data_IF_684387789779
#
_entry.id   IF_684387789779
#
_cell.length_a   1.000
_cell.length_b   1.000
_cell.length_c   1.000
_cell.angle_alpha   90.00
_cell.angle_beta   90.00
_cell.angle_gamma   90.00
#
_symmetry.space_group_name_H-M   'P 1'
#
loop_
_entity.id
_entity.type
_entity.pdbx_description
1 polymer ?
#
# COMPACT_ATOMS: atom_id res chain seq x y z
N UNK A 1 2.42 -47.24 50.49
CA UNK A 1 3.22 -47.34 49.83
C UNK A 1 3.54 -47.57 48.27
N UNK A 2 2.65 -48.83 48.41
CA UNK A 2 2.79 -49.28 46.46
C UNK A 2 2.27 -48.23 45.77
N UNK A 3 0.58 -47.44 46.39
CA UNK A 3 0.10 -46.64 45.49
C UNK A 3 0.71 -45.77 44.96
N UNK A 4 1.17 -45.15 45.87
CA UNK A 4 2.58 -43.71 45.71
C UNK A 4 3.64 -44.18 44.93
N UNK A 5 3.93 -45.21 44.80
CA UNK A 5 5.48 -45.39 43.58
C UNK A 5 4.73 -45.21 42.68
N UNK A 6 3.60 -46.32 41.93
CA UNK A 6 2.78 -46.26 40.70
C UNK A 6 2.45 -45.49 40.38
N UNK A 7 1.64 -44.32 41.02
CA UNK A 7 1.47 -42.72 40.57
C UNK A 7 2.86 -42.05 40.74
N UNK A 8 3.83 -41.74 40.87
CA UNK A 8 4.95 -41.37 40.48
C UNK A 8 5.62 -42.30 39.14
N UNK A 9 5.76 -42.98 38.99
CA UNK A 9 5.80 -43.76 37.76
C UNK A 9 5.13 -43.52 36.36
N UNK A 10 3.64 -43.44 36.52
CA UNK A 10 2.99 -43.27 35.56
C UNK A 10 2.89 -41.77 35.51
N UNK A 11 3.37 -41.18 36.06
CA UNK A 11 3.77 -39.49 36.19
C UNK A 11 5.10 -39.11 35.53
N UNK A 12 5.64 -39.51 35.47
CA UNK A 12 7.08 -39.85 35.27
C UNK A 12 7.08 -40.59 33.40
N UNK A 13 6.51 -41.41 33.12
CA UNK A 13 5.86 -41.56 31.77
C UNK A 13 5.54 -40.64 31.27
N UNK A 14 4.33 -40.00 31.76
CA UNK A 14 3.48 -39.26 30.94
C UNK A 14 4.52 -38.01 30.66
N UNK A 15 5.20 -37.41 31.73
CA UNK A 15 6.14 -36.57 31.31
C UNK A 15 7.01 -36.78 30.16
N UNK A 16 7.59 -37.57 30.32
CA UNK A 16 8.30 -38.49 28.96
C UNK A 16 8.26 -38.64 28.00
N UNK A 17 6.95 -39.16 27.97
CA UNK A 17 5.74 -39.19 26.28
C UNK A 17 5.90 -38.00 25.85
N UNK A 18 4.98 -36.90 26.66
CA UNK A 18 4.97 -35.34 26.69
C UNK A 18 6.04 -34.85 25.89
N UNK A 19 6.97 -34.74 26.61
CA UNK A 19 8.35 -34.45 26.39
C UNK A 19 8.96 -35.00 25.13
N UNK A 20 9.11 -36.13 24.38
CA UNK A 20 9.46 -36.82 23.46
C UNK A 20 8.68 -36.58 22.36
N UNK A 21 7.18 -36.18 22.44
CA UNK A 21 6.24 -35.59 21.26
C UNK A 21 6.84 -34.01 20.77
N UNK A 22 6.68 -33.43 21.90
CA UNK A 22 7.54 -32.02 21.78
C UNK A 22 8.66 -32.05 21.34
N UNK A 23 9.85 -32.92 21.48
CA UNK A 23 10.83 -32.80 20.66
C UNK A 23 10.91 -33.42 19.40
N UNK A 24 10.00 -34.16 18.69
CA UNK A 24 9.99 -34.58 17.68
C UNK A 24 9.37 -33.38 16.82
N UNK A 25 8.02 -32.82 17.19
CA UNK A 25 7.23 -31.72 16.73
C UNK A 25 7.91 -30.74 16.33
N UNK A 26 9.31 -30.33 17.25
CA UNK A 26 9.80 -28.99 17.58
C UNK A 26 10.86 -29.01 16.10
N UNK A 27 11.46 -30.16 16.51
CA UNK A 27 12.35 -31.13 15.65
C UNK A 27 12.45 -31.00 14.29
N UNK A 28 11.26 -31.44 14.00
CA UNK A 28 10.86 -31.55 12.57
C UNK A 28 11.62 -30.65 11.31
N UNK A 29 12.76 -31.61 11.07
CA UNK A 29 13.56 -30.88 9.93
C UNK A 29 12.54 -30.42 8.51
N UNK A 30 12.58 -28.92 7.54
CA UNK A 30 11.39 -29.36 6.56
C UNK A 30 11.93 -30.34 5.61
N UNK A 31 10.72 -30.86 5.37
CA UNK A 31 11.45 -31.75 3.99
C UNK A 31 11.70 -30.91 2.80
N UNK A 32 12.55 -30.61 2.39
CA UNK A 32 11.81 -30.18 0.95
C UNK A 32 12.36 -31.10 0.36
N UNK A 33 11.68 -30.60 -0.94
CA UNK A 33 11.22 -31.59 -2.21
C UNK A 33 11.57 -30.66 -3.16
N UNK A 34 12.56 -31.86 -4.30
CA UNK A 34 12.92 -30.77 -5.64
C UNK A 34 11.85 -30.41 -6.44
N UNK A 35 11.48 -29.00 -6.59
CA UNK A 35 10.36 -28.80 -7.63
C UNK A 35 10.82 -29.78 -9.12
N UNK A 36 10.26 -30.23 -10.00
CA UNK A 36 10.43 -30.45 -11.18
C UNK A 36 10.24 -28.77 -11.94
N UNK A 37 11.12 -28.82 -12.35
CA UNK A 37 11.05 -27.20 -12.84
C UNK A 37 11.61 -27.50 -14.17
N UNK A 38 10.53 -27.34 -15.04
CA UNK A 38 10.46 -26.94 -16.71
C UNK A 38 11.00 -25.71 -17.11
N UNK A 39 11.62 -26.04 -18.23
CA UNK A 39 12.22 -24.79 -18.98
C UNK A 39 10.94 -24.71 -19.38
N UNK A 40 10.69 -23.13 -19.63
CA UNK A 40 9.66 -22.50 -20.36
C UNK A 40 10.45 -21.48 -20.97
N UNK A 41 9.94 -21.75 -22.45
CA UNK A 41 10.14 -19.85 -23.71
C UNK A 41 9.77 -19.09 -23.33
N UNK A 42 8.41 -19.45 -22.82
CA UNK A 42 7.43 -17.89 -22.47
C UNK A 42 8.22 -17.35 -21.61
N UNK A 43 7.76 -15.56 -22.16
CA UNK A 43 9.01 -14.17 -21.33
C UNK A 43 7.54 -14.47 -19.87
N UNK A 44 8.00 -14.94 -18.66
CA UNK A 44 7.68 -14.80 -17.30
C UNK A 44 7.61 -13.39 -17.49
N UNK A 45 6.56 -12.84 -17.01
CA UNK A 45 6.36 -11.32 -16.28
C UNK A 45 6.23 -11.44 -14.99
N UNK A 46 7.05 -10.99 -14.26
CA UNK A 46 7.05 -10.82 -12.40
C UNK A 46 6.16 -9.81 -12.39
N UNK A 47 5.01 -9.67 -12.48
CA UNK A 47 4.05 -8.01 -11.74
C UNK A 47 4.63 -7.17 -11.26
N UNK A 48 5.19 -7.90 -9.59
CA UNK A 48 5.56 -7.51 -8.98
C UNK A 48 7.30 -6.90 -8.38
N UNK A 49 8.13 -7.38 -9.63
CA UNK A 49 9.30 -7.39 -9.64
C UNK A 49 10.01 -6.72 -10.35
N UNK A 50 10.58 -5.61 -10.00
CA UNK A 50 11.35 -4.83 -11.06
C UNK A 50 11.48 -3.21 -10.99
N UNK A 51 11.40 -2.45 -12.00
CA UNK A 51 11.48 -1.04 -11.61
C UNK A 51 10.21 -0.31 -11.25
N UNK A 52 9.88 0.72 -10.89
CA UNK A 52 8.88 1.71 -11.00
C UNK A 52 9.26 3.20 -10.88
N UNK A 53 8.35 3.62 -11.76
CA UNK A 53 8.67 4.95 -11.53
C UNK A 53 7.44 5.89 -10.90
N UNK A 54 7.96 6.99 -10.32
CA UNK A 54 6.78 7.79 -9.32
C UNK A 54 6.45 8.90 -10.03
N UNK A 55 4.97 8.86 -9.71
CA UNK A 55 4.19 10.07 -10.60
C UNK A 55 3.29 10.92 -9.53
N UNK A 56 3.72 12.16 -9.33
CA UNK A 56 2.79 13.15 -8.14
C UNK A 56 1.85 14.06 -8.82
N UNK A 57 0.57 13.80 -8.21
CA UNK A 57 -0.86 14.56 -8.09
C UNK A 57 -0.95 15.34 -6.76
N UNK A 58 -1.23 16.59 -7.37
CA UNK A 58 -1.73 17.04 -6.28
C UNK A 58 -3.67 17.02 -6.30
N UNK A 59 -4.59 17.05 -5.05
CA UNK A 59 -5.23 17.15 -5.52
C UNK A 59 -6.02 18.88 -5.09
N UNK A 60 -6.78 19.17 -6.03
CA UNK A 60 -7.31 20.55 -5.80
C UNK A 60 -9.25 20.28 -5.59
N UNK A 61 -9.25 21.76 -5.13
CA UNK A 61 -10.73 21.64 -5.14
C UNK A 61 -11.35 22.54 -6.10
N UNK A 62 -10.70 22.65 -7.57
CA UNK A 62 -11.30 22.90 -8.66
C UNK A 62 -12.49 22.09 -9.08
N UNK A 63 -13.50 23.02 -9.71
CA UNK A 63 -14.87 22.36 -10.28
C UNK A 63 -14.72 21.42 -11.67
N UNK A 64 -15.29 20.46 -11.57
CA UNK A 64 -15.17 19.47 -12.88
C UNK A 64 -16.37 20.21 -13.61
N UNK A 65 -16.44 21.12 -14.31
CA UNK A 65 -17.25 21.18 -15.39
C UNK A 65 -17.15 21.22 -16.89
N UNK A 66 -17.31 19.79 -17.24
CA UNK A 66 -16.72 19.01 -18.68
C UNK A 66 -17.18 20.19 -19.35
N UNK A 67 -15.31 20.36 -20.00
CA UNK A 67 -14.65 21.53 -20.97
C UNK A 67 -14.65 23.33 -20.77
N UNK A 68 -15.05 23.61 -19.08
CA UNK A 68 -14.62 24.86 -19.22
C UNK A 68 -13.81 24.82 -18.18
N UNK A 69 -13.45 23.24 -18.07
CA UNK A 69 -12.16 23.89 -16.30
C UNK A 69 -10.63 23.08 -17.48
N UNK A 70 -9.74 24.85 -17.47
CA UNK A 70 -8.18 23.99 -18.12
C UNK A 70 -7.28 23.00 -17.48
N UNK A 71 -7.68 22.72 -16.10
CA UNK A 71 -6.76 22.79 -15.30
C UNK A 71 -6.68 20.87 -15.27
N UNK A 72 -8.10 20.26 -15.41
CA UNK A 72 -8.50 18.87 -15.46
C UNK A 72 -7.94 18.25 -17.26
N UNK A 73 -7.73 19.36 -18.22
CA UNK A 73 -6.87 19.10 -19.44
C UNK A 73 -5.57 18.93 -19.23
N UNK A 74 -4.81 20.29 -18.28
CA UNK A 74 -3.46 19.59 -17.83
C UNK A 74 -3.54 18.41 -16.71
N UNK A 75 -4.22 18.36 -16.78
CA UNK A 75 -4.32 16.84 -15.64
C UNK A 75 -4.21 15.45 -16.65
N UNK A 76 -5.19 15.13 -17.52
CA UNK A 76 -5.35 15.07 -18.35
C UNK A 76 -4.14 14.31 -19.13
N UNK A 77 -3.60 15.52 -19.57
CA UNK A 77 -2.33 15.04 -20.13
C UNK A 77 -1.19 14.91 -19.37
N UNK A 78 -0.85 15.24 -18.54
CA UNK A 78 -0.09 14.67 -17.14
C UNK A 78 -0.06 13.21 -17.43
N UNK A 79 -1.22 12.75 -16.86
CA UNK A 79 -1.69 11.88 -16.71
C UNK A 79 -1.69 10.16 -17.97
N UNK A 80 -1.69 11.06 -19.04
CA UNK A 80 -1.68 10.44 -20.51
C UNK A 80 -0.65 10.24 -20.49
N UNK A 81 0.70 11.36 -20.29
CA UNK A 81 2.36 11.56 -20.63
C UNK A 81 2.64 10.02 -19.63
N UNK A 82 2.30 9.94 -18.34
CA UNK A 82 2.75 9.26 -17.52
C UNK A 82 2.70 7.99 -17.96
N UNK A 83 1.63 7.13 -18.14
CA UNK A 83 0.64 6.14 -18.70
C UNK A 83 1.89 5.79 -20.26
N UNK A 84 1.70 6.35 -20.87
CA UNK A 84 2.61 6.37 -22.43
C UNK A 84 3.86 5.96 -21.66
N UNK A 85 4.56 6.86 -21.04
CA UNK A 85 6.14 6.37 -20.15
C UNK A 85 6.11 5.13 -19.73
N UNK A 86 5.21 5.20 -18.99
CA UNK A 86 4.99 3.74 -18.12
C UNK A 86 5.11 2.12 -18.80
N UNK A 87 4.18 2.72 -20.00
CA UNK A 87 4.22 1.39 -21.15
C UNK A 87 5.21 1.37 -21.67
N UNK A 88 5.77 2.80 -22.38
CA UNK A 88 7.00 2.35 -23.26
C UNK A 88 8.13 1.88 -22.62
N UNK A 89 8.39 2.01 -20.84
CA UNK A 89 9.31 1.19 -20.35
C UNK A 89 9.19 0.00 -19.59
N UNK A 90 7.81 -0.59 -20.44
CA UNK A 90 7.53 -2.04 -19.73
C UNK A 90 7.19 -2.45 -18.28
N UNK A 91 6.73 -1.20 -17.34
CA UNK A 91 6.84 -1.21 -15.95
C UNK A 91 5.60 -1.86 -16.10
N UNK A 92 5.64 -2.96 -14.55
CA UNK A 92 4.63 -3.70 -14.28
C UNK A 92 3.82 -2.69 -12.61
N UNK A 93 4.65 -1.80 -12.43
CA UNK A 93 4.18 -1.11 -11.01
C UNK A 93 4.37 0.61 -11.26
N UNK A 94 3.69 1.02 -10.93
CA UNK A 94 3.33 2.59 -10.38
C UNK A 94 3.49 3.25 -9.47
N UNK A 95 4.22 3.88 -8.86
CA UNK A 95 4.02 4.77 -7.37
C UNK A 95 3.09 6.01 -7.29
N UNK A 96 2.38 5.98 -7.47
CA UNK A 96 1.40 7.63 -7.37
C UNK A 96 1.55 8.09 -5.67
N UNK A 97 2.27 9.27 -6.04
CA UNK A 97 2.07 10.36 -4.66
C UNK A 97 1.01 11.43 -4.71
N UNK A 98 -0.43 10.86 -3.53
CA UNK A 98 -1.06 11.72 -3.91
C UNK A 98 -1.27 12.71 -2.69
N UNK A 99 -0.72 14.25 -3.39
CA UNK A 99 -0.59 15.44 -2.09
C UNK A 99 -1.74 15.95 -2.05
N UNK A 100 -2.65 15.80 -0.52
CA UNK A 100 -3.21 16.86 -0.17
C UNK A 100 -2.53 17.96 0.83
N UNK A 101 -2.35 18.71 0.99
CA UNK A 101 -1.57 19.57 1.11
C UNK A 101 -2.36 20.99 1.46
N UNK A 102 -3.36 20.67 0.16
CA UNK A 102 -4.37 22.23 0.02
C UNK A 102 -5.77 21.75 0.70
N UNK A 103 -5.61 20.54 1.21
CA UNK A 103 -6.71 20.32 2.39
C UNK A 103 -6.48 20.17 3.79
N UNK A 104 -4.70 20.32 4.59
CA UNK A 104 -4.51 20.25 5.45
C UNK A 104 -5.11 20.95 6.66
N UNK A 105 -5.62 21.89 6.17
CA UNK A 105 -6.83 22.65 7.35
C UNK A 105 -8.47 22.17 7.50
N UNK A 106 -8.98 21.36 6.51
CA UNK A 106 -10.42 21.13 6.23
C UNK A 106 -10.40 19.61 5.62
N UNK A 107 -11.80 19.25 4.90
CA UNK A 107 -11.82 17.79 4.68
C UNK A 107 -11.84 18.01 3.18
N UNK A 108 -11.75 16.44 2.33
CA UNK A 108 -11.43 16.82 1.33
C UNK A 108 -12.62 17.29 0.66
N UNK A 109 -13.03 18.14 -0.53
CA UNK A 109 -14.30 18.27 -1.26
C UNK A 109 -14.72 17.36 -2.38
N UNK A 110 -16.18 17.32 -2.41
CA UNK A 110 -16.37 16.63 -3.66
C UNK A 110 -15.72 16.47 -4.79
N UNK A 111 -15.07 17.59 -4.91
CA UNK A 111 -14.62 18.30 -6.21
C UNK A 111 -12.86 16.91 -6.50
N UNK A 112 -12.40 17.39 -5.14
CA UNK A 112 -10.82 16.84 -4.92
C UNK A 112 -11.02 15.08 -4.81
N UNK A 113 -12.49 14.47 -3.93
CA UNK A 113 -12.87 13.07 -4.66
C UNK A 113 -12.80 12.56 -5.47
N UNK A 114 -13.50 13.56 -6.76
CA UNK A 114 -13.67 13.23 -7.65
C UNK A 114 -12.36 13.13 -8.58
N UNK A 115 -11.72 14.14 -8.40
CA UNK A 115 -10.31 14.45 -8.71
C UNK A 115 -9.59 12.78 -8.96
N UNK A 116 -9.55 12.58 -7.46
CA UNK A 116 -9.10 11.27 -6.89
C UNK A 116 -9.34 10.14 -7.67
N UNK A 117 -10.82 10.49 -7.88
CA UNK A 117 -11.57 9.59 -8.74
C UNK A 117 -10.89 9.19 -10.09
N UNK A 118 -11.08 10.48 -10.69
CA UNK A 118 -10.58 10.69 -12.08
C UNK A 118 -9.11 9.75 -12.14
N UNK A 119 -8.38 10.43 -11.42
CA UNK A 119 -6.63 10.27 -11.68
C UNK A 119 -6.63 8.64 -11.51
N UNK A 120 -7.43 7.89 -10.78
CA UNK A 120 -7.63 6.05 -10.41
C UNK A 120 -7.85 5.51 -12.05
N UNK A 121 -8.82 5.95 -11.37
CA UNK A 121 -9.34 5.63 -13.63
C UNK A 121 -8.94 5.40 -14.62
N UNK A 122 -8.08 6.63 -15.04
CA UNK A 122 -7.19 6.76 -16.05
C UNK A 122 -5.62 6.20 -15.80
N UNK A 123 -5.41 5.88 -14.88
CA UNK A 123 -4.55 4.35 -14.39
C UNK A 123 -4.84 3.04 -15.15
N UNK A 124 -6.42 2.84 -14.58
CA UNK A 124 -6.43 1.82 -15.32
C UNK A 124 -6.74 1.59 -16.31
N UNK A 125 -6.37 2.12 -17.03
CA UNK A 125 -6.04 2.24 -18.73
C UNK A 125 -4.75 1.66 -18.60
N UNK A 126 -3.62 1.89 -17.77
CA UNK A 126 -2.57 1.41 -17.75
C UNK A 126 -2.27 -0.36 -17.40
N UNK A 127 -1.34 -0.85 -17.73
CA UNK A 127 -1.17 -2.32 -17.68
C UNK A 127 -0.45 -2.17 -15.95
N UNK A 128 0.02 -1.29 -15.52
CA UNK A 128 0.27 -1.00 -14.34
C UNK A 128 -0.77 -1.50 -12.89
N UNK A 129 -0.36 -2.15 -11.80
CA UNK A 129 -0.55 -2.02 -10.49
C UNK A 129 -0.14 -1.22 -10.25
N UNK A 130 -0.89 -0.05 -9.10
CA UNK A 130 -0.74 1.10 -8.45
C UNK A 130 -0.10 0.62 -6.96
N UNK A 131 0.98 1.48 -6.70
CA UNK A 131 1.57 1.61 -4.94
C UNK A 131 1.00 3.03 -4.87
N UNK A 132 0.18 3.45 -3.88
CA UNK A 132 -0.35 4.47 -3.57
C UNK A 132 0.27 5.26 -2.48
N UNK A 133 0.57 6.45 -2.06
CA UNK A 133 1.07 7.35 -0.98
C UNK A 133 0.08 8.42 -1.43
N UNK A 134 -0.22 8.83 0.07
CA UNK A 134 -1.15 9.98 0.36
C UNK A 134 0.21 10.44 1.26
N UNK A 135 0.04 12.31 1.14
CA UNK A 135 0.97 12.86 1.61
C UNK A 135 0.71 14.60 1.31
N UNK A 136 1.02 15.01 2.71
CA UNK A 136 1.20 16.63 2.80
C UNK A 136 2.18 17.54 2.16
N UNK A 137 3.38 16.92 1.79
CA UNK A 137 4.73 17.28 1.71
C UNK A 137 5.41 16.72 1.01
N UNK A 138 5.96 17.39 0.30
CA UNK A 138 7.13 17.33 -1.07
C UNK A 138 8.05 17.74 -0.57
N UNK A 139 8.62 18.76 0.03
CA UNK A 139 9.90 19.22 -0.16
C UNK A 139 10.51 19.37 1.56
N UNK A 140 10.45 17.91 1.97
CA UNK A 140 10.76 17.94 3.48
C UNK A 140 10.33 18.54 4.80
N UNK A 141 8.87 19.02 4.55
CA UNK A 141 8.94 20.29 5.84
C UNK A 141 7.22 19.57 6.06
N UNK A 142 7.20 18.50 6.23
CA UNK A 142 5.54 17.75 6.53
C UNK A 142 4.93 18.36 7.75
N UNK A 143 5.93 18.80 9.06
CA UNK A 143 6.16 19.30 10.21
C UNK A 143 5.21 20.70 9.96
N UNK A 144 5.43 21.48 9.07
CA UNK A 144 4.95 22.55 8.81
C UNK A 144 3.61 22.40 7.76
N UNK A 145 3.46 21.20 6.92
CA UNK A 145 2.40 21.06 5.98
C UNK A 145 1.36 20.38 6.18
N UNK A 146 1.63 19.09 7.33
CA UNK A 146 0.43 17.89 7.87
C UNK A 146 -0.51 19.15 8.71
N UNK A 147 -2.04 17.94 8.07
CA UNK A 147 -2.69 18.89 9.58
C UNK A 147 -2.16 19.05 11.01
N UNK A 148 -2.67 20.10 11.51
CA UNK A 148 -2.82 20.10 12.68
C UNK A 148 -2.85 19.03 14.20
N UNK A 149 -3.84 18.18 13.46
CA UNK A 149 -5.02 17.31 14.40
C UNK A 149 -4.50 16.15 13.89
N UNK A 150 -4.33 15.10 14.34
CA UNK A 150 -3.95 13.77 13.75
C UNK A 150 -5.54 13.23 13.23
N UNK A 151 -7.03 13.67 14.27
CA UNK A 151 -7.82 13.30 13.40
C UNK A 151 -8.88 13.99 12.21
N UNK A 152 -8.25 14.90 11.80
CA UNK A 152 -7.89 15.65 10.24
C UNK A 152 -7.52 14.64 9.33
N UNK A 153 -6.33 13.37 9.50
CA UNK A 153 -5.65 12.87 8.57
C UNK A 153 -6.69 11.78 9.17
N UNK A 154 -6.95 10.87 10.32
CA UNK A 154 -7.92 10.08 10.15
C UNK A 154 -9.34 10.28 8.94
N UNK A 155 -9.74 11.71 8.85
CA UNK A 155 -10.88 11.81 8.38
C UNK A 155 -10.77 11.45 6.91
N UNK A 156 -9.52 12.31 6.24
CA UNK A 156 -9.52 11.99 4.79
C UNK A 156 -8.62 10.54 4.38
N UNK A 157 -8.38 9.73 5.37
CA UNK A 157 -8.20 8.39 5.21
C UNK A 157 -9.49 8.01 4.74
N UNK A 158 -10.56 7.78 6.24
CA UNK A 158 -12.23 7.79 6.05
C UNK A 158 -13.05 7.78 4.59
N UNK A 159 -12.68 9.31 4.08
CA UNK A 159 -12.89 10.14 2.66
C UNK A 159 -12.18 9.34 1.43
N UNK A 160 -11.30 8.89 1.31
CA UNK A 160 -10.76 8.14 0.20
C UNK A 160 -11.23 7.26 0.72
N UNK A 161 -11.35 6.50 1.42
CA UNK A 161 -11.77 4.66 1.54
C UNK A 161 -12.34 3.92 0.58
N UNK A 162 -13.69 4.83 0.38
CA UNK A 162 -14.45 4.49 -0.77
C UNK A 162 -14.27 4.30 -2.07
N UNK A 163 -13.01 5.62 -2.56
CA UNK A 163 -12.63 5.37 -3.54
C UNK A 163 -11.87 4.18 -3.76
N UNK A 164 -10.82 4.38 -3.35
CA UNK A 164 -9.81 3.34 -3.14
C UNK A 164 -10.64 1.81 -3.46
N UNK A 165 -11.71 1.51 -2.16
CA UNK A 165 -12.62 -0.01 -2.56
C UNK A 165 -13.07 -0.36 -4.20
N UNK A 166 -13.03 1.19 -4.70
CA UNK A 166 -13.95 0.98 -6.01
C UNK A 166 -12.88 0.58 -6.81
N UNK A 167 -11.34 1.03 -7.11
CA UNK A 167 -10.31 0.60 -7.44
C UNK A 167 -9.51 -0.51 -7.27
N UNK A 168 -9.73 -1.20 -5.94
CA UNK A 168 -8.93 -2.35 -5.55
C UNK A 168 -8.53 -3.27 -6.21
N UNK A 169 -8.78 -3.04 -7.64
CA UNK A 169 -8.68 -4.30 -8.36
C UNK A 169 -7.11 -3.98 -8.55
N UNK A 170 -6.83 -3.04 -9.04
CA UNK A 170 -5.64 -2.04 -9.46
C UNK A 170 -4.84 -1.96 -8.67
N UNK A 171 -4.79 -1.45 -7.39
CA UNK A 171 -3.81 -0.89 -5.88
C UNK A 171 -3.47 -2.66 -5.58
N UNK A 172 -2.06 -2.21 -6.03
CA UNK A 172 -1.67 -3.37 -4.80
C UNK A 172 -1.23 -3.21 -3.56
N UNK A 173 -1.00 -1.92 -3.20
CA UNK A 173 -1.00 -1.54 -1.98
C UNK A 173 -1.00 0.03 -1.58
N UNK A 174 -1.10 0.34 -0.40
CA UNK A 174 -1.14 1.44 -0.07
C UNK A 174 0.27 2.11 1.29
N UNK A 175 0.81 2.50 0.43
CA UNK A 175 1.97 2.94 1.43
C UNK A 175 2.25 3.57 2.01
N UNK A 176 2.28 4.27 3.32
CA UNK A 176 2.47 4.22 4.84
C UNK A 176 0.84 5.42 5.38
N UNK A 177 1.16 6.07 6.31
CA UNK A 177 -0.05 6.75 6.83
C UNK A 177 -0.46 8.16 6.77
N UNK A 178 -0.24 8.42 5.34
CA UNK A 178 -0.19 10.20 5.25
C UNK A 178 0.34 10.88 5.52
N UNK A 179 1.24 10.45 6.77
CA UNK A 179 2.29 11.48 7.59
C UNK A 179 3.62 11.37 7.34
N UNK A 180 4.30 11.99 7.57
CA UNK A 180 5.69 12.31 7.46
C UNK A 180 6.40 12.88 6.24
N UNK A 181 7.48 13.22 6.09
CA UNK A 181 8.39 13.79 4.68
C UNK A 181 7.89 12.98 3.53
N UNK A 182 7.09 13.04 2.10
CA UNK A 182 7.03 12.10 1.37
C UNK A 182 5.92 11.28 1.47
N UNK A 183 5.43 11.41 2.91
CA UNK A 183 4.23 10.19 3.15
C UNK A 183 5.10 9.19 3.57
N UNK A 184 6.48 9.05 4.20
CA UNK A 184 7.23 7.89 4.58
C UNK A 184 7.32 8.08 6.18
N UNK A 185 6.54 8.33 6.68
CA UNK A 185 5.99 8.10 8.35
C UNK A 185 7.51 8.88 9.17
N UNK A 186 8.66 9.87 8.20
CA UNK A 186 9.39 10.59 9.35
C UNK A 186 9.47 11.75 9.45
N UNK A 187 9.76 12.31 10.41
CA UNK A 187 9.93 14.28 10.62
C UNK A 187 8.24 14.36 10.59
N UNK A 188 7.31 13.33 10.98
CA UNK A 188 6.01 14.17 11.48
C UNK A 188 5.91 14.36 12.67
N UNK A 189 5.23 15.84 12.56
CA UNK A 189 4.58 16.46 13.99
C UNK A 189 3.78 15.35 14.91
N UNK A 190 3.28 14.03 14.17
CA UNK A 190 3.06 12.82 15.50
C UNK A 190 4.23 11.65 14.80
N UNK A 191 5.09 11.72 14.64
CA UNK A 191 6.07 10.60 14.99
C UNK A 191 6.84 11.00 16.27
N UNK A 192 6.78 10.79 17.01
CA UNK A 192 7.48 11.21 18.65
C UNK A 192 8.99 10.59 18.71
#
# INVERSE_FOLDING_TARGET
RAVCILAVCVTVVILGTAGLCLYFVYNKKPVWTQADLTVTQEVLHNPYCGWYQIYGYTLTDESQTAGQNPAWSVLDTKISVAVAQSESANDRLALLQINLKQFADRDLTENALAELKHILTRWEESSCSLILRFLYDWDGNAQSTEPNDISQIENHMRQCVQILNEHKDNIYLVQGIFIGNYGEMHHSRFSS
#
